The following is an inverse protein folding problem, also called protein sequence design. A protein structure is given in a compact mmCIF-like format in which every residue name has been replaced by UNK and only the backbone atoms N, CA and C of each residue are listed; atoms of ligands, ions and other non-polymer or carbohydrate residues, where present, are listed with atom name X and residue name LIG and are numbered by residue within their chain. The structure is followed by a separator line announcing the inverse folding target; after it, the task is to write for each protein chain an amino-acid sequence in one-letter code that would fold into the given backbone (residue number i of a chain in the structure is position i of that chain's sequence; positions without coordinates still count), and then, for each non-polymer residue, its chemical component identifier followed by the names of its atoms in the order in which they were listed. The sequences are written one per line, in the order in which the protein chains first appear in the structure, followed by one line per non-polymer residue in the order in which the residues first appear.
data_IF_193511675137
#
_entry.id   IF_193511675137
#
_cell.length_a   1.000
_cell.length_b   1.000
_cell.length_c   1.000
_cell.angle_alpha   90.00
_cell.angle_beta   90.00
_cell.angle_gamma   90.00
#
_symmetry.space_group_name_H-M   'P 1'
#
loop_
_entity.id
_entity.type
_entity.pdbx_description
1 polymer ?
#
# COMPACT_ATOMS: atom_id res chain seq x y z
N UNK A 1 75.51 -6.60 -24.08
CA UNK A 1 74.61 -6.62 -25.51
C UNK A 1 72.96 -6.01 -24.47
N UNK A 2 72.35 -5.04 -25.52
CA UNK A 2 70.98 -4.44 -25.11
C UNK A 2 69.46 -5.52 -24.83
N UNK A 3 69.17 -5.21 -23.97
CA UNK A 3 67.16 -5.06 -23.96
C UNK A 3 66.73 -4.45 -22.80
N UNK A 4 66.41 -3.04 -23.76
CA UNK A 4 65.66 -2.28 -22.87
C UNK A 4 64.12 -1.93 -23.34
N UNK A 5 63.41 -1.90 -22.54
CA UNK A 5 62.18 -1.72 -22.83
C UNK A 5 60.90 -2.40 -23.52
N UNK A 6 60.06 -3.07 -22.48
CA UNK A 6 58.38 -2.84 -22.45
C UNK A 6 57.87 -3.77 -20.94
N UNK A 7 58.07 -2.86 -19.99
CA UNK A 7 56.17 -2.05 -20.17
C UNK A 7 55.48 -2.67 -20.17
N UNK A 8 54.71 -2.72 -18.97
CA UNK A 8 53.76 -2.03 -18.87
C UNK A 8 52.50 -2.52 -19.55
N UNK A 9 51.46 -3.40 -19.01
CA UNK A 9 50.74 -3.65 -19.07
C UNK A 9 49.78 -4.83 -18.40
N UNK A 10 50.15 -5.52 -17.53
CA UNK A 10 49.40 -7.05 -17.33
C UNK A 10 49.53 -7.27 -15.89
N UNK A 11 49.46 -6.02 -14.85
CA UNK A 11 49.69 -6.33 -13.78
C UNK A 11 47.93 -5.51 -12.90
N UNK A 12 46.72 -5.62 -14.06
CA UNK A 12 45.50 -5.26 -13.71
C UNK A 12 44.53 -5.90 -13.29
N UNK A 13 44.19 -6.79 -13.70
CA UNK A 13 42.46 -7.62 -13.69
C UNK A 13 42.48 -8.67 -13.00
N UNK A 14 42.78 -9.46 -12.68
CA UNK A 14 42.79 -10.84 -11.87
C UNK A 14 42.48 -10.59 -10.64
N UNK A 15 43.59 -9.77 -9.90
CA UNK A 15 42.66 -9.81 -7.91
C UNK A 15 41.33 -9.39 -7.81
N UNK A 16 41.19 -8.05 -8.60
CA UNK A 16 39.93 -7.83 -8.88
C UNK A 16 38.49 -8.91 -8.51
N UNK A 17 39.04 -9.95 -9.18
CA UNK A 17 37.70 -11.02 -8.96
C UNK A 17 37.28 -11.56 -7.89
N UNK A 18 38.74 -11.82 -6.96
CA UNK A 18 38.53 -12.78 -5.89
C UNK A 18 37.78 -11.72 -4.27
N UNK A 19 37.93 -10.37 -4.45
CA UNK A 19 37.43 -9.54 -3.20
C UNK A 19 36.15 -9.58 -3.17
N UNK A 20 35.13 -9.50 -4.56
CA UNK A 20 34.06 -9.46 -4.76
C UNK A 20 33.18 -10.76 -4.26
N UNK A 21 33.33 -11.73 -3.94
CA UNK A 21 32.44 -12.69 -3.82
C UNK A 21 32.54 -12.92 -2.67
N UNK A 22 33.39 -12.20 -1.76
CA UNK A 22 32.91 -12.02 -0.17
C UNK A 22 32.10 -10.99 0.19
N UNK A 23 30.48 -11.52 0.78
CA UNK A 23 29.65 -10.99 1.40
C UNK A 23 28.97 -10.31 0.94
N UNK A 24 27.72 -10.53 0.10
CA UNK A 24 26.63 -11.21 0.35
C UNK A 24 26.40 -11.14 1.52
N UNK A 25 26.46 -9.72 2.11
CA UNK A 25 25.94 -9.10 3.04
C UNK A 25 24.31 -8.72 3.17
N UNK A 26 23.29 -9.30 3.43
CA UNK A 26 22.37 -8.67 4.75
C UNK A 26 21.89 -7.97 3.99
N UNK A 27 21.14 -8.04 2.84
CA UNK A 27 20.44 -7.17 2.32
C UNK A 27 18.73 -7.93 1.93
N UNK A 28 18.29 -8.58 1.97
CA UNK A 28 17.31 -9.42 1.77
C UNK A 28 15.79 -9.50 2.92
N UNK A 29 16.74 -8.50 3.65
CA UNK A 29 15.35 -8.03 4.96
C UNK A 29 14.35 -6.69 4.71
N UNK A 30 15.23 -5.77 3.66
CA UNK A 30 14.19 -4.56 3.47
C UNK A 30 13.26 -4.58 2.40
N UNK A 31 13.12 -5.95 1.20
CA UNK A 31 12.02 -5.75 0.57
C UNK A 31 10.71 -6.03 1.24
N UNK A 32 10.88 -6.33 2.42
CA UNK A 32 9.42 -6.21 3.52
C UNK A 32 9.10 -4.69 4.04
N UNK A 33 9.73 -3.87 3.22
CA UNK A 33 9.01 -2.51 3.48
C UNK A 33 7.67 -2.54 2.42
N UNK A 34 6.93 -3.36 2.86
CA UNK A 34 5.55 -2.97 2.32
C UNK A 34 5.69 -1.78 2.25
N UNK A 35 6.08 -1.19 0.96
CA UNK A 35 5.70 0.51 0.42
C UNK A 35 4.06 0.16 0.19
N UNK A 36 3.14 0.80 0.93
CA UNK A 36 1.95 0.42 0.37
C UNK A 36 1.49 1.02 -0.82
N UNK A 37 1.81 -0.56 -1.35
CA UNK A 37 1.20 -0.41 -3.25
C UNK A 37 0.29 1.06 -3.38
N UNK A 38 0.56 2.14 -3.65
CA UNK A 38 -0.41 3.29 -4.26
C UNK A 38 -1.10 3.06 -5.63
N UNK A 39 -2.41 2.19 -4.26
CA UNK A 39 -3.44 1.60 -5.72
C UNK A 39 -4.10 2.86 -5.77
N UNK A 40 -4.43 3.08 -6.73
CA UNK A 40 -4.29 4.42 -7.50
C UNK A 40 -5.68 4.68 -6.98
N UNK A 41 -5.68 5.89 -5.88
CA UNK A 41 -7.00 5.87 -4.90
C UNK A 41 -8.17 6.85 -5.51
N UNK A 42 -8.35 6.78 -6.92
CA UNK A 42 -8.75 7.25 -8.10
C UNK A 42 -10.21 6.87 -8.24
N UNK A 43 -10.81 5.94 -7.07
CA UNK A 43 -12.26 5.41 -7.71
C UNK A 43 -12.96 4.65 -6.42
N UNK A 44 -11.82 4.66 -5.69
CA UNK A 44 -12.24 3.74 -4.14
C UNK A 44 -12.48 4.39 -2.84
N UNK A 45 -12.89 3.64 -1.90
CA UNK A 45 -12.84 4.19 -0.51
C UNK A 45 -11.74 4.10 0.14
N UNK A 46 -10.41 3.65 -0.48
CA UNK A 46 -9.06 3.42 -0.30
C UNK A 46 -8.84 2.08 0.63
N UNK A 47 -8.51 1.92 1.38
CA UNK A 47 -8.08 1.02 2.46
C UNK A 47 -9.17 0.33 3.07
N UNK A 48 -10.33 0.87 3.27
CA UNK A 48 -11.49 0.47 3.84
C UNK A 48 -12.12 -0.27 2.84
N UNK A 49 -12.11 -0.10 1.57
CA UNK A 49 -12.83 -0.59 0.47
C UNK A 49 -12.90 -2.37 0.52
N UNK A 50 -11.27 -2.34 1.00
CA UNK A 50 -10.58 -4.04 1.32
C UNK A 50 -11.66 -4.33 2.76
N UNK A 51 -10.68 -3.58 3.79
CA UNK A 51 -12.00 -4.08 5.00
C UNK A 51 -13.12 -4.10 5.09
N UNK A 52 -13.97 -4.03 4.28
CA UNK A 52 -15.35 -3.71 3.68
C UNK A 52 -15.44 -5.26 2.95
N UNK A 53 -14.40 -5.46 2.14
CA UNK A 53 -15.08 -6.86 1.72
C UNK A 53 -15.02 -7.92 1.67
N UNK A 54 -13.60 -7.75 3.47
CA UNK A 54 -13.00 -9.10 4.17
C UNK A 54 -14.26 -8.85 5.34
N UNK A 55 -15.33 -8.17 5.62
CA UNK A 55 -16.46 -8.37 6.46
C UNK A 55 -17.13 -9.48 6.59
N UNK A 56 -17.76 -9.53 7.57
CA UNK A 56 -18.65 -10.37 7.22
C UNK A 56 -20.41 -9.75 6.94
N UNK A 57 -21.23 -10.40 6.14
CA UNK A 57 -22.54 -9.56 5.89
C UNK A 57 -23.66 -10.58 6.43
N UNK A 58 -25.00 -10.29 6.02
CA UNK A 58 -25.61 -8.89 6.35
C UNK A 58 -24.63 -8.16 7.74
N UNK A 59 -24.39 -6.93 7.42
CA UNK A 59 -23.66 -6.20 8.20
C UNK A 59 -24.86 -4.54 8.68
N UNK A 60 -24.86 -4.10 9.82
CA UNK A 60 -25.69 -2.87 9.95
C UNK A 60 -25.05 -1.30 9.91
N UNK A 61 -25.26 -0.44 9.87
CA UNK A 61 -24.51 1.17 9.69
C UNK A 61 -24.04 1.39 11.17
N UNK A 62 -24.39 0.91 12.05
CA UNK A 62 -23.93 0.63 13.31
C UNK A 62 -22.83 -0.23 13.28
N UNK A 63 -22.88 -1.14 12.97
CA UNK A 63 -21.47 -2.31 13.28
C UNK A 63 -20.38 -1.96 12.05
N UNK A 64 -20.92 -1.42 11.30
CA UNK A 64 -19.56 -0.76 10.45
C UNK A 64 -18.83 0.49 10.88
N UNK A 65 -19.69 1.60 11.66
CA UNK A 65 -19.06 2.63 12.06
C UNK A 65 -18.66 1.87 13.72
N UNK A 66 -18.76 0.86 14.18
CA UNK A 66 -18.33 0.24 15.57
C UNK A 66 -16.98 -0.07 14.76
N UNK A 67 -17.03 -1.03 13.78
CA UNK A 67 -15.28 -1.42 13.30
C UNK A 67 -15.01 -1.09 12.25
N UNK A 68 -15.29 0.30 11.60
CA UNK A 68 -14.10 1.13 10.57
C UNK A 68 -14.96 2.18 10.82
N UNK A 69 -15.41 3.03 11.69
CA UNK A 69 -16.19 4.21 11.74
C UNK A 69 -14.53 5.23 12.22
N UNK A 70 -13.39 4.99 12.55
CA UNK A 70 -12.05 5.76 12.48
C UNK A 70 -11.09 6.04 11.08
N UNK A 71 -11.81 5.05 10.29
CA UNK A 71 -11.52 4.98 8.77
C UNK A 71 -12.05 6.60 7.91
N UNK A 72 -10.42 7.08 7.29
CA UNK A 72 -11.02 8.27 6.55
C UNK A 72 -11.09 8.48 5.70
N UNK A 73 -12.07 8.63 5.05
CA UNK A 73 -12.57 8.76 3.63
C UNK A 73 -12.41 9.72 2.81
N UNK A 74 -12.08 10.13 1.62
CA UNK A 74 -11.87 11.20 0.96
C UNK A 74 -13.29 11.31 0.08
N UNK A 75 -13.80 12.88 0.85
CA UNK A 75 -14.79 13.68 0.33
C UNK A 75 -14.99 14.95 -0.70
N UNK A 76 -15.81 15.55 -1.40
CA UNK A 76 -15.63 16.78 -1.93
C UNK A 76 -15.36 17.60 -1.19
N UNK A 77 -15.63 17.77 0.19
CA UNK A 77 -15.23 18.66 1.55
C UNK A 77 -14.02 18.35 2.11
N UNK A 78 -13.03 17.58 1.56
CA UNK A 78 -11.90 17.09 2.30
C UNK A 78 -11.61 15.76 3.17
N UNK A 79 -11.00 15.68 3.84
CA UNK A 79 -11.15 14.12 4.83
C UNK A 79 -12.03 13.89 5.82
N UNK A 80 -13.46 12.99 5.63
CA UNK A 80 -14.08 13.15 6.86
C UNK A 80 -13.94 11.35 6.86
N UNK A 81 -14.43 11.16 8.56
CA UNK A 81 -14.41 9.65 8.99
C UNK A 81 -15.81 8.89 8.33
N UNK A 82 -15.57 7.36 8.59
CA UNK A 82 -17.28 6.84 7.88
C UNK A 82 -17.84 7.06 9.02
N UNK A 83 -17.84 7.18 10.47
CA UNK A 83 -18.33 7.50 11.27
C UNK A 83 -19.37 8.99 10.84
N UNK A 84 -18.82 9.91 10.14
CA UNK A 84 -19.20 11.18 9.93
C UNK A 84 -20.34 11.49 8.91
N UNK A 85 -19.73 10.56 7.57
CA UNK A 85 -20.57 10.19 6.57
C UNK A 85 -21.68 9.36 6.88
N UNK A 86 -21.80 8.35 8.02
CA UNK A 86 -23.23 7.25 7.95
C UNK A 86 -23.88 7.97 8.91
N UNK A 87 -23.35 9.12 9.76
CA UNK A 87 -23.91 9.89 10.88
C UNK A 87 -25.59 10.35 10.42
N UNK A 88 -25.52 10.43 9.06
CA UNK A 88 -26.58 11.38 8.50
C UNK A 88 -27.42 10.35 8.02
N UNK A 89 -26.82 9.16 7.80
CA UNK A 89 -28.15 8.11 7.51
C UNK A 89 -28.79 7.28 8.90
N UNK A 90 -29.88 6.67 8.67
CA UNK A 90 -30.04 5.59 9.63
C UNK A 90 -29.89 3.97 10.03
N UNK A 91 -29.97 3.62 10.51
CA UNK A 91 -29.23 2.41 10.80
C UNK A 91 -29.82 1.48 9.91
N UNK A 92 -29.04 1.29 8.15
CA UNK A 92 -29.17 0.80 7.64
C UNK A 92 -29.01 -1.06 7.48
N UNK A 93 -29.34 -2.03 6.85
CA UNK A 93 -29.36 -3.26 6.97
C UNK A 93 -28.55 -3.12 5.67
N UNK A 94 -26.90 -3.67 5.36
CA UNK A 94 -25.94 -4.06 4.30
C UNK A 94 -25.84 -5.46 3.95
N UNK A 95 -26.28 -6.04 2.87
CA UNK A 95 -26.41 -7.25 2.50
C UNK A 95 -24.61 -7.50 1.54
N UNK A 96 -23.97 -6.61 1.28
CA UNK A 96 -23.04 -7.00 1.02
C UNK A 96 -22.12 -5.80 0.82
N UNK A 97 -20.48 -5.90 0.66
CA UNK A 97 -19.79 -4.26 0.63
C UNK A 97 -19.88 -3.85 -0.33
N UNK A 98 -20.35 -4.26 -1.61
CA UNK A 98 -20.93 -3.21 -3.11
C UNK A 98 -21.59 -2.34 -2.56
N UNK A 99 -22.86 -2.87 -1.40
CA UNK A 99 -23.88 -1.89 -0.99
C UNK A 99 -23.41 -0.84 -0.02
N UNK A 100 -22.71 -1.46 0.57
CA UNK A 100 -22.49 -0.19 1.37
C UNK A 100 -21.12 0.85 0.69
N UNK A 101 -20.59 -0.20 -0.33
CA UNK A 101 -19.72 0.85 -0.53
C UNK A 101 -20.21 2.21 -1.84
N UNK A 102 -21.52 1.51 -2.69
CA UNK A 102 -22.38 2.87 -3.17
C UNK A 102 -22.82 3.34 -2.26
N UNK A 103 -23.42 2.99 -1.16
CA UNK A 103 -23.90 3.87 0.03
C UNK A 103 -23.05 5.55 0.84
N UNK A 104 -21.79 4.92 0.76
CA UNK A 104 -20.95 6.17 1.06
C UNK A 104 -20.41 6.79 0.00
N UNK A 105 -20.06 6.57 -1.07
CA UNK A 105 -20.36 7.16 -2.35
C UNK A 105 -21.24 8.39 -2.64
N UNK A 106 -22.61 7.73 -2.62
CA UNK A 106 -23.65 8.55 -2.74
C UNK A 106 -23.63 9.84 -1.64
N UNK A 107 -23.25 9.48 -0.20
CA UNK A 107 -23.15 10.22 0.77
C UNK A 107 -22.42 11.28 0.62
N UNK A 108 -20.67 10.80 -0.13
CA UNK A 108 -20.09 11.67 -0.21
C UNK A 108 -20.02 12.46 -1.68
N UNK A 109 -20.97 11.93 -2.27
CA UNK A 109 -21.28 13.20 -3.57
C UNK A 109 -20.39 12.27 -4.72
N UNK A 110 -19.76 11.38 -5.10
CA UNK A 110 -19.24 11.17 -5.86
C UNK A 110 -19.39 9.97 -6.92
#
# INVERSE_FOLDING_TARGET
MADDKQGRDEQADDEKRRQRERMQGEARTRADEEEPMRVDAGEGLGDLDEALKSHDYPATTTELVEAYGEYELETQGGKKSLEDVLASTDDEIYDSAEDVHRRILELIGR
#
